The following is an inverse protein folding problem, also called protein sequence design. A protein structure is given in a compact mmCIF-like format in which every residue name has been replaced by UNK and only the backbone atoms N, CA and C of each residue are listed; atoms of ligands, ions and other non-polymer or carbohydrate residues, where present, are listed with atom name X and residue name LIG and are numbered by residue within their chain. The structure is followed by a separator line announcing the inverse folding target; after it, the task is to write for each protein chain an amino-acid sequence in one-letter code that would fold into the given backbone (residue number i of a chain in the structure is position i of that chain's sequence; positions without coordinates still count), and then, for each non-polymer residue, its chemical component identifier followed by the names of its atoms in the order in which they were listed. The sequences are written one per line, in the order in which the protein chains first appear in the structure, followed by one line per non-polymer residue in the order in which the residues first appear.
data_IF_985015026324
#
_entry.id   IF_985015026324
#
_cell.length_a   1.000
_cell.length_b   1.000
_cell.length_c   1.000
_cell.angle_alpha   90.00
_cell.angle_beta   90.00
_cell.angle_gamma   90.00
#
_symmetry.space_group_name_H-M   'P 1'
#
loop_
_entity.id
_entity.type
_entity.pdbx_description
1 polymer ?
#
# COMPACT_ATOMS: atom_id res chain seq x y z
N UNK A 1 24.92 -23.34 -9.60
CA UNK A 1 24.34 -25.03 -9.47
C UNK A 1 23.13 -24.25 -8.60
N UNK A 2 21.62 -24.31 -9.54
CA UNK A 2 20.73 -23.83 -8.82
C UNK A 2 19.66 -25.12 -8.42
N UNK A 3 19.58 -24.20 -6.97
CA UNK A 3 18.78 -25.32 -6.29
C UNK A 3 17.29 -25.31 -6.56
N UNK A 4 16.66 -26.70 -7.14
CA UNK A 4 15.23 -27.01 -8.26
C UNK A 4 13.85 -26.41 -6.85
N UNK A 5 14.31 -26.44 -5.63
CA UNK A 5 13.62 -26.60 -4.49
C UNK A 5 13.19 -25.38 -3.59
N UNK A 6 12.97 -24.17 -4.85
CA UNK A 6 12.00 -23.08 -3.66
C UNK A 6 10.72 -23.59 -3.67
N UNK A 7 10.48 -24.68 -2.97
CA UNK A 7 8.98 -25.02 -2.48
C UNK A 7 8.07 -23.77 -2.48
N UNK A 8 6.95 -23.24 -3.19
CA UNK A 8 6.01 -22.66 -2.26
C UNK A 8 5.64 -22.94 -1.37
N UNK A 9 5.90 -21.99 -0.21
CA UNK A 9 5.30 -22.45 1.10
C UNK A 9 3.35 -22.83 0.67
N UNK A 10 3.18 -24.53 0.80
CA UNK A 10 1.40 -24.21 0.45
C UNK A 10 1.19 -23.55 1.36
N UNK A 11 -0.03 -22.58 1.08
CA UNK A 11 -0.87 -21.92 1.66
C UNK A 11 -1.82 -22.93 2.78
N UNK A 12 -1.60 -23.13 3.91
CA UNK A 12 -2.37 -23.89 4.88
C UNK A 12 -3.59 -22.82 5.28
N UNK A 13 -4.48 -23.87 6.20
CA UNK A 13 -5.75 -22.79 6.45
C UNK A 13 -5.51 -21.40 7.85
N UNK A 14 -3.77 -22.02 8.37
CA UNK A 14 -3.82 -21.31 9.17
C UNK A 14 -3.18 -19.57 9.03
N UNK A 15 -2.58 -19.49 7.10
CA UNK A 15 -2.12 -18.30 6.68
C UNK A 15 -3.47 -18.00 6.20
N UNK A 16 -4.48 -18.41 6.06
CA UNK A 16 -6.16 -17.59 6.11
C UNK A 16 -6.67 -17.17 7.24
N UNK A 17 -6.46 -17.81 8.27
CA UNK A 17 -6.69 -17.37 9.61
C UNK A 17 -6.36 -16.17 9.75
N UNK A 18 -4.83 -16.19 9.73
CA UNK A 18 -3.58 -14.40 9.76
C UNK A 18 -4.07 -13.62 8.90
N UNK A 19 -4.58 -13.90 7.88
CA UNK A 19 -5.38 -13.16 6.55
C UNK A 19 -6.52 -12.43 7.23
N UNK A 20 -7.86 -12.60 7.93
CA UNK A 20 -8.73 -12.64 8.52
C UNK A 20 -8.64 -11.65 9.52
N UNK A 21 -7.64 -12.00 10.49
CA UNK A 21 -7.34 -11.47 11.67
C UNK A 21 -6.22 -10.09 11.40
N UNK A 22 -5.59 -9.94 10.58
CA UNK A 22 -5.01 -9.06 9.52
C UNK A 22 -6.05 -7.77 9.04
N UNK A 23 -7.18 -8.62 8.23
CA UNK A 23 -8.23 -7.45 7.59
C UNK A 23 -9.16 -6.78 8.52
N UNK A 24 -9.72 -7.89 10.19
CA UNK A 24 -10.09 -7.07 11.21
C UNK A 24 -9.57 -6.34 11.92
N UNK A 25 -7.87 -6.71 11.87
CA UNK A 25 -6.83 -5.81 13.08
C UNK A 25 -7.09 -4.18 12.20
N UNK A 26 -6.19 -4.37 10.83
CA UNK A 26 -6.10 -3.04 10.19
C UNK A 26 -7.88 -2.50 9.66
N UNK A 27 -8.86 -3.16 9.86
CA UNK A 27 -10.15 -2.08 9.41
C UNK A 27 -10.45 -0.84 10.29
N UNK A 28 -10.32 -1.10 12.00
CA UNK A 28 -11.03 -0.05 12.48
C UNK A 28 -12.72 -0.60 12.99
N UNK A 29 -12.97 -1.86 12.49
CA UNK A 29 -14.25 -2.04 13.07
C UNK A 29 -14.24 -2.17 14.01
N UNK A 30 -13.19 -2.91 14.85
CA UNK A 30 -12.79 -3.28 16.25
C UNK A 30 -13.07 -2.09 16.94
N UNK A 31 -12.67 -0.74 16.82
CA UNK A 31 -12.13 -0.11 17.83
C UNK A 31 -13.41 -0.01 19.04
N UNK A 32 -12.72 -0.06 20.27
CA UNK A 32 -13.49 0.14 21.12
C UNK A 32 -12.46 0.33 22.33
N UNK A 33 -12.76 0.61 23.44
CA UNK A 33 -12.35 0.68 24.95
C UNK A 33 -12.65 -0.52 25.43
N UNK A 34 -13.21 -1.82 25.33
CA UNK A 34 -13.73 -3.14 25.61
C UNK A 34 -12.71 -3.78 25.57
N UNK A 35 -13.06 -5.00 25.72
CA UNK A 35 -11.89 -5.73 25.69
C UNK A 35 -11.24 -6.59 24.26
N UNK A 36 -12.11 -6.36 23.35
CA UNK A 36 -12.22 -6.90 22.31
C UNK A 36 -11.69 -5.67 21.34
N UNK A 37 -11.60 -4.39 21.62
CA UNK A 37 -10.58 -3.59 20.99
C UNK A 37 -9.29 -3.68 20.95
N UNK A 38 -8.72 -5.14 21.65
CA UNK A 38 -7.27 -5.45 21.46
C UNK A 38 -7.28 -5.94 20.54
N UNK A 39 -8.04 -6.55 19.41
CA UNK A 39 -8.09 -6.86 17.86
C UNK A 39 -8.30 -5.75 17.04
N UNK A 40 -8.26 -3.97 17.36
CA UNK A 40 -7.94 -3.34 16.48
C UNK A 40 -7.00 -2.51 16.56
N UNK A 41 -6.41 -2.13 15.44
CA UNK A 41 -4.85 -1.47 15.44
C UNK A 41 -4.64 0.13 16.01
N UNK A 42 -6.38 0.64 15.37
CA UNK A 42 -6.45 2.26 16.36
C UNK A 42 -6.10 1.96 17.75
N UNK A 43 -7.08 1.14 18.60
CA UNK A 43 -6.91 1.13 19.81
C UNK A 43 -5.66 0.61 20.55
N UNK A 44 -5.06 -0.40 19.76
CA UNK A 44 -4.00 -0.55 20.52
C UNK A 44 -2.18 0.46 20.09
N UNK A 45 -2.45 1.31 18.91
CA UNK A 45 -1.88 2.21 18.71
C UNK A 45 -1.98 3.23 19.80
N UNK A 46 -3.04 3.70 19.87
CA UNK A 46 -4.02 4.83 21.15
C UNK A 46 -3.16 6.40 20.63
N UNK A 47 -3.01 7.32 21.64
CA UNK A 47 -2.97 8.69 20.90
C UNK A 47 -1.88 8.89 21.83
N UNK A 48 -1.12 10.07 21.22
CA UNK A 48 -0.36 10.63 22.86
C UNK A 48 -0.92 11.62 23.98
N UNK A 49 -0.78 11.51 24.65
CA UNK A 49 -1.29 12.53 26.02
C UNK A 49 -1.54 13.92 25.54
N UNK A 50 -2.64 14.16 25.85
CA UNK A 50 -2.25 15.81 25.69
C UNK A 50 -1.82 16.92 26.68
N UNK A 51 -1.46 17.81 25.99
CA UNK A 51 -0.50 18.70 27.26
C UNK A 51 -1.25 19.81 27.57
N UNK A 52 -1.06 20.55 28.74
CA UNK A 52 -1.76 21.83 29.08
C UNK A 52 -1.70 22.54 28.36
N UNK A 53 -2.11 23.34 27.99
CA UNK A 53 -2.27 24.67 26.37
C UNK A 53 -2.74 25.92 27.35
N UNK A 54 -3.78 25.88 28.20
CA UNK A 54 -3.79 27.26 28.64
C UNK A 54 -4.81 26.57 30.20
N UNK A 55 -4.15 27.64 31.29
CA UNK A 55 -5.21 27.40 32.75
C UNK A 55 -5.62 28.34 33.18
N UNK A 56 -6.96 28.62 33.35
CA UNK A 56 -7.93 29.58 34.10
C UNK A 56 -8.39 29.14 35.01
N UNK A 57 -8.17 30.24 35.68
CA UNK A 57 -9.09 29.78 37.42
C UNK A 57 -10.46 30.35 36.84
N UNK A 58 -11.44 29.34 37.03
CA UNK A 58 -12.66 29.86 36.98
C UNK A 58 -13.52 29.70 38.16
N UNK A 59 -14.36 30.34 38.61
CA UNK A 59 -15.41 30.28 39.98
C UNK A 59 -15.61 28.71 40.79
N UNK A 60 -15.75 27.92 40.10
CA UNK A 60 -15.69 26.73 40.37
C UNK A 60 -14.50 26.14 40.29
N UNK A 61 -12.95 26.50 40.03
CA UNK A 61 -12.07 25.90 40.41
C UNK A 61 -10.90 26.23 39.06
N UNK A 62 -9.38 25.39 39.16
CA UNK A 62 -8.67 25.60 37.89
C UNK A 62 -9.07 24.85 36.91
N UNK A 63 -9.48 25.53 35.84
CA UNK A 63 -9.31 24.51 34.46
C UNK A 63 -8.39 24.73 33.38
N UNK A 64 -7.78 23.50 32.96
CA UNK A 64 -6.80 23.44 32.57
C UNK A 64 -7.39 23.35 30.67
N UNK A 65 -7.07 23.24 29.75
CA UNK A 65 -7.42 23.65 28.20
C UNK A 65 -6.26 22.42 27.87
N UNK A 66 -6.10 21.82 27.24
CA UNK A 66 -4.84 20.68 26.81
C UNK A 66 -5.44 21.06 24.97
N UNK A 67 -4.33 20.24 24.84
CA UNK A 67 -4.02 20.59 23.27
C UNK A 67 -2.89 19.46 23.12
N UNK A 68 -2.36 19.11 21.57
CA UNK A 68 -1.90 18.07 21.29
C UNK A 68 -0.27 18.22 21.45
N UNK A 69 1.06 17.17 21.38
CA UNK A 69 1.89 17.46 21.35
C UNK A 69 2.41 18.49 20.35
N UNK A 70 1.61 19.02 19.26
CA UNK A 70 1.38 19.78 18.06
C UNK A 70 1.38 21.13 18.21
N UNK A 71 0.77 21.53 19.68
CA UNK A 71 0.28 22.70 19.84
C UNK A 71 -1.11 23.61 19.15
N UNK A 72 -1.18 24.46 19.19
CA UNK A 72 -2.45 25.26 18.14
C UNK A 72 -1.74 26.53 18.13
N UNK A 73 -2.56 27.01 16.69
CA UNK A 73 -2.58 28.24 15.84
C UNK A 73 -0.64 27.98 14.74
N UNK A 74 -0.58 26.93 15.08
CA UNK A 74 0.83 26.75 14.22
C UNK A 74 0.46 26.26 12.57
N UNK A 75 1.01 26.56 11.49
CA UNK A 75 1.02 26.84 9.63
C UNK A 75 2.45 27.00 9.58
N UNK A 76 2.93 25.91 8.69
CA UNK A 76 4.40 25.86 7.93
C UNK A 76 5.10 24.25 8.07
N UNK A 77 5.93 24.87 7.86
CA UNK A 77 7.33 23.44 7.65
C UNK A 77 7.36 22.89 9.09
N UNK A 78 7.81 23.97 10.15
CA UNK A 78 7.91 23.58 11.48
C UNK A 78 6.62 22.63 12.09
N UNK A 79 5.48 23.12 11.55
CA UNK A 79 4.05 22.54 12.48
C UNK A 79 4.20 21.16 11.69
N UNK A 80 4.27 20.72 10.10
CA UNK A 80 4.53 19.64 9.58
C UNK A 80 5.82 18.66 10.02
N UNK A 81 6.55 19.41 10.48
CA UNK A 81 7.64 18.10 10.87
C UNK A 81 7.63 17.67 12.54
N UNK A 82 6.73 18.36 13.42
CA UNK A 82 6.23 18.15 14.60
C UNK A 82 5.41 17.00 14.07
N UNK A 83 4.83 17.32 13.48
CA UNK A 83 3.28 16.21 12.99
C UNK A 83 3.86 15.17 12.08
N UNK A 84 5.15 14.69 11.67
CA UNK A 84 5.83 13.88 10.89
C UNK A 84 6.41 12.94 11.95
N UNK A 85 6.80 13.54 13.11
CA UNK A 85 7.93 12.83 14.04
C UNK A 85 6.67 12.39 14.99
N UNK A 86 4.67 12.65 15.23
CA UNK A 86 3.87 11.96 15.34
C UNK A 86 3.23 10.90 14.96
N UNK A 87 4.03 10.59 13.49
CA UNK A 87 3.95 9.49 13.06
C UNK A 87 4.46 8.25 13.10
N UNK A 88 5.89 8.53 13.62
CA UNK A 88 6.78 7.43 13.79
C UNK A 88 6.42 5.98 14.73
N UNK A 89 6.04 6.59 15.71
CA UNK A 89 5.26 4.97 16.48
C UNK A 89 4.09 4.05 15.91
N UNK A 90 3.27 4.97 15.13
CA UNK A 90 2.40 4.61 14.84
C UNK A 90 2.58 3.44 13.63
N UNK A 91 3.75 3.94 12.30
CA UNK A 91 4.17 3.52 11.22
C UNK A 91 4.97 2.26 11.61
N UNK A 92 5.79 2.32 12.68
CA UNK A 92 6.90 1.10 13.01
C UNK A 92 5.99 0.41 13.50
N UNK A 93 4.66 0.36 14.89
CA UNK A 93 3.85 -0.44 15.57
C UNK A 93 2.77 -1.42 14.37
N UNK A 94 2.69 -0.62 13.51
CA UNK A 94 1.97 -1.17 11.81
C UNK A 94 3.22 -2.42 11.20
N UNK A 95 4.51 -1.71 10.70
CA UNK A 95 5.36 -2.67 10.28
C UNK A 95 5.74 -3.78 11.16
N UNK A 96 5.83 -3.35 12.63
CA UNK A 96 5.90 -4.47 13.52
C UNK A 96 4.61 -6.07 13.61
N UNK A 97 3.62 -5.63 13.01
CA UNK A 97 2.65 -6.34 13.42
C UNK A 97 2.78 -6.91 11.73
N UNK A 98 2.44 -6.02 10.73
CA UNK A 98 2.66 -6.37 9.22
C UNK A 98 3.74 -7.79 9.35
N UNK A 99 5.54 -7.91 9.96
CA UNK A 99 6.07 -8.56 9.79
C UNK A 99 5.76 -10.17 10.48
N UNK A 100 5.23 -9.93 11.82
CA UNK A 100 4.45 -11.26 12.11
C UNK A 100 3.69 -11.79 11.47
N UNK A 101 2.83 -11.16 11.17
CA UNK A 101 1.10 -11.85 10.04
C UNK A 101 2.19 -12.26 8.55
N UNK A 102 3.27 -11.50 8.13
CA UNK A 102 4.06 -12.28 7.15
C UNK A 102 4.86 -13.47 7.46
N UNK A 103 5.37 -13.82 8.54
CA UNK A 103 5.71 -14.70 9.31
C UNK A 103 4.55 -16.17 9.69
N UNK A 104 3.42 -16.00 10.05
CA UNK A 104 2.02 -16.87 9.47
C UNK A 104 1.74 -16.65 8.33
N UNK A 105 2.54 -16.53 7.56
CA UNK A 105 2.15 -16.61 5.47
C UNK A 105 0.73 -15.98 5.15
N UNK A 106 0.18 -14.71 6.50
CA UNK A 106 -1.18 -13.98 5.83
C UNK A 106 -0.78 -13.43 4.36
N UNK A 107 0.47 -13.26 3.77
CA UNK A 107 0.61 -12.51 2.63
C UNK A 107 0.56 -13.48 1.92
N UNK A 108 0.97 -14.88 2.08
CA UNK A 108 1.22 -16.05 0.80
C UNK A 108 -0.87 -16.04 0.98
N UNK A 109 -1.44 -16.57 1.91
CA UNK A 109 -3.20 -16.27 1.45
C UNK A 109 -3.14 -15.42 0.37
N UNK A 110 -3.25 -14.26 1.29
CA UNK A 110 -3.43 -12.89 0.31
C UNK A 110 -3.27 -13.31 -1.09
N UNK A 111 -1.96 -13.44 -1.12
CA UNK A 111 -1.36 -13.70 -3.05
C UNK A 111 -2.26 -14.79 -3.62
N UNK A 112 -2.29 -15.92 -3.02
CA UNK A 112 -3.61 -16.83 -3.46
C UNK A 112 -4.97 -16.25 -3.69
N UNK A 113 -5.42 -15.73 -2.81
CA UNK A 113 -6.59 -15.02 -3.00
C UNK A 113 -6.52 -13.92 -4.07
N UNK A 114 -5.32 -13.14 -4.51
CA UNK A 114 -5.19 -11.86 -5.34
C UNK A 114 -5.14 -12.89 -6.95
N UNK A 115 -4.39 -14.10 -6.93
CA UNK A 115 -4.39 -14.67 -8.23
C UNK A 115 -5.42 -14.82 -9.29
N UNK A 116 -6.67 -15.05 -8.69
CA UNK A 116 -7.23 -15.07 -9.40
C UNK A 116 -8.44 -14.13 -10.32
N UNK A 117 -8.14 -12.79 -9.25
CA UNK A 117 -8.43 -11.42 -9.28
C UNK A 117 -7.07 -10.86 -10.52
N UNK A 118 -6.16 -10.83 -10.37
CA UNK A 118 -4.92 -10.47 -11.28
C UNK A 118 -5.06 -11.00 -12.69
N UNK A 119 -5.07 -12.25 -12.83
CA UNK A 119 -5.09 -12.75 -13.98
C UNK A 119 -6.16 -12.33 -15.02
N UNK A 120 -7.39 -12.06 -15.04
CA UNK A 120 -8.79 -11.38 -15.98
C UNK A 120 -8.19 -10.01 -15.82
N UNK A 121 -8.00 -9.05 -14.38
CA UNK A 121 -7.72 -7.78 -14.64
C UNK A 121 -6.14 -7.26 -15.16
N UNK A 122 -5.06 -7.73 -15.45
CA UNK A 122 -3.57 -7.25 -15.73
C UNK A 122 -3.10 -8.53 -16.93
N UNK A 123 -3.39 -9.96 -16.77
CA UNK A 123 -2.93 -11.23 -17.51
C UNK A 123 -1.87 -11.39 -16.63
N UNK A 124 -1.59 -11.38 -15.64
CA UNK A 124 -0.37 -11.15 -14.80
C UNK A 124 -0.36 -12.51 -13.85
N UNK A 125 0.46 -13.55 -13.82
CA UNK A 125 -0.12 -14.90 -12.52
C UNK A 125 0.18 -14.53 -11.62
N UNK A 126 -0.47 -15.25 -10.27
CA UNK A 126 -0.81 -15.46 -8.95
C UNK A 126 0.91 -15.20 -8.75
N UNK A 127 1.92 -15.90 -8.80
CA UNK A 127 3.41 -15.85 -8.39
C UNK A 127 3.85 -14.56 -8.30
N UNK A 128 3.34 -13.38 -9.13
CA UNK A 128 3.77 -11.62 -9.48
C UNK A 128 3.13 -11.42 -7.50
N UNK A 129 2.32 -11.80 -6.81
CA UNK A 129 1.60 -11.45 -5.84
C UNK A 129 1.93 -10.91 -4.84
N UNK A 130 3.72 -11.67 -4.55
CA UNK A 130 4.43 -11.02 -3.79
C UNK A 130 5.33 -9.92 -4.00
N UNK A 131 5.53 -9.61 -5.17
CA UNK A 131 6.16 -8.71 -5.69
C UNK A 131 4.97 -7.03 -5.68
N UNK A 132 3.57 -7.72 -5.70
CA UNK A 132 3.04 -6.66 -5.59
C UNK A 132 2.66 -6.06 -4.32
N UNK A 133 2.58 -7.38 -3.79
CA UNK A 133 1.97 -6.56 -2.06
C UNK A 133 3.58 -5.63 -1.45
N UNK A 134 4.82 -6.33 -2.03
CA UNK A 134 6.18 -5.56 -1.72
C UNK A 134 6.04 -4.30 -2.03
N UNK A 135 5.98 -3.96 -3.67
CA UNK A 135 5.79 -2.55 -4.52
C UNK A 135 4.67 -2.23 -4.29
N UNK A 136 3.60 -1.81 -3.23
CA UNK A 136 2.51 -1.00 -2.40
C UNK A 136 3.71 -0.23 -1.41
N UNK A 137 4.44 -1.02 -0.80
CA UNK A 137 5.56 -0.59 0.72
C UNK A 137 6.85 0.06 -0.14
N UNK A 138 7.43 -0.31 -0.97
CA UNK A 138 8.59 -0.42 -1.82
C UNK A 138 8.80 -0.36 -3.17
N UNK A 139 8.63 0.49 -3.52
CA UNK A 139 9.04 0.44 -5.25
C UNK A 139 10.36 -0.67 -6.25
N UNK A 140 11.37 0.05 -4.91
CA UNK A 140 12.22 -0.79 -5.16
C UNK A 140 12.17 -2.39 -4.51
N UNK A 141 11.86 -2.45 -3.77
CA UNK A 141 11.71 -4.20 -3.26
C UNK A 141 10.81 -4.94 -4.22
N UNK A 142 9.79 -4.30 -4.86
CA UNK A 142 9.06 -4.75 -5.61
C UNK A 142 9.32 -5.23 -7.19
N UNK A 143 10.36 -4.47 -7.43
CA UNK A 143 11.14 -4.40 -8.62
C UNK A 143 12.14 -5.20 -8.58
N UNK A 144 13.21 -5.61 -7.37
CA UNK A 144 14.27 -6.75 -7.12
C UNK A 144 13.52 -8.03 -7.36
N UNK A 145 12.71 -7.81 -6.32
CA UNK A 145 11.41 -9.36 -6.24
C UNK A 145 10.83 -9.92 -8.19
N UNK A 146 9.94 -8.78 -8.34
CA UNK A 146 10.31 -8.75 -9.81
C UNK A 146 10.85 -9.49 -10.86
N UNK A 147 11.98 -8.90 -10.89
CA UNK A 147 13.32 -9.44 -11.40
C UNK A 147 13.35 -10.62 -11.44
N UNK A 148 13.69 -11.26 -9.60
CA UNK A 148 14.28 -12.72 -9.73
C UNK A 148 13.18 -13.20 -10.04
N UNK A 149 11.50 -12.89 -10.23
CA UNK A 149 10.34 -14.00 -10.43
C UNK A 149 10.60 -14.42 -11.90
N UNK A 150 11.26 -13.11 -12.94
CA UNK A 150 11.67 -13.43 -14.07
C UNK A 150 12.45 -14.30 -14.62
N UNK A 151 13.66 -13.84 -13.79
CA UNK A 151 15.25 -14.93 -13.89
C UNK A 151 14.70 -16.09 -13.23
N UNK A 152 13.62 -16.67 -12.58
CA UNK A 152 13.30 -17.85 -12.19
C UNK A 152 12.53 -18.41 -13.50
N UNK A 153 11.77 -17.39 -14.43
CA UNK A 153 10.78 -17.75 -15.33
C UNK A 153 9.74 -18.35 -15.13
N UNK A 154 9.20 -17.42 -14.04
CA UNK A 154 7.87 -17.34 -13.19
C UNK A 154 6.83 -16.35 -13.78
N UNK A 155 7.69 -15.17 -14.73
CA UNK A 155 7.04 -14.45 -15.53
C UNK A 155 7.82 -14.51 -16.73
N UNK A 156 7.17 -14.04 -17.47
CA UNK A 156 7.13 -13.92 -19.06
C UNK A 156 7.64 -12.09 -19.22
N UNK A 157 8.36 -12.24 -20.36
CA UNK A 157 9.23 -10.96 -20.49
C UNK A 157 7.27 -9.48 -20.58
N UNK A 158 6.80 -10.52 -21.47
CA UNK A 158 5.32 -9.61 -21.87
C UNK A 158 4.86 -8.80 -20.46
N UNK A 159 4.90 -10.21 -19.20
CA UNK A 159 3.91 -9.87 -17.89
C UNK A 159 4.77 -9.54 -17.07
N UNK A 160 6.20 -9.12 -17.27
CA UNK A 160 6.93 -8.33 -16.42
C UNK A 160 6.92 -7.08 -16.76
N UNK A 161 7.14 -6.67 -18.26
CA UNK A 161 6.78 -5.21 -19.25
C UNK A 161 5.54 -4.59 -18.17
N UNK A 162 4.48 -5.31 -18.33
CA UNK A 162 2.84 -5.22 -18.03
C UNK A 162 3.26 -4.91 -16.47
N UNK A 163 3.48 -5.25 -15.79
CA UNK A 163 3.51 -5.91 -14.25
C UNK A 163 4.49 -4.58 -14.24
N UNK A 164 6.05 -3.98 -14.16
CA UNK A 164 6.59 -2.82 -14.39
C UNK A 164 6.11 -1.64 -14.13
N UNK A 165 5.20 -1.85 -15.55
CA UNK A 165 4.07 -0.36 -15.45
C UNK A 165 3.06 -0.41 -14.21
N UNK A 166 2.36 -1.18 -13.69
CA UNK A 166 1.49 -1.42 -12.61
C UNK A 166 2.47 -1.03 -12.07
N UNK A 167 3.56 -1.25 -11.32
CA UNK A 167 4.55 -0.74 -9.99
C UNK A 167 4.68 0.63 -10.13
N UNK A 168 4.82 1.24 -11.41
CA UNK A 168 5.63 2.33 -11.50
C UNK A 168 4.18 3.22 -11.59
N UNK A 169 3.29 3.12 -12.28
CA UNK A 169 2.06 3.99 -11.68
C UNK A 169 1.75 4.35 -10.22
N UNK A 170 1.47 5.16 -9.91
CA UNK A 170 1.18 5.19 -8.59
C UNK A 170 2.02 4.40 -7.45
N UNK A 171 3.18 3.85 -7.86
CA UNK A 171 3.95 2.98 -6.27
C UNK A 171 4.72 4.63 -5.20
N UNK A 172 5.14 5.29 -5.90
CA UNK A 172 5.84 6.60 -5.14
C UNK A 172 4.49 6.75 -4.57
N UNK A 173 3.58 7.09 -5.45
CA UNK A 173 2.42 8.30 -4.85
C UNK A 173 2.10 7.62 -3.68
N UNK A 174 1.47 6.67 -3.40
CA UNK A 174 0.71 5.34 -2.71
C UNK A 174 1.87 5.74 -1.13
N UNK A 175 2.93 5.23 -1.57
CA UNK A 175 4.13 5.45 -0.78
C UNK A 175 4.04 6.92 0.13
N UNK A 176 4.32 7.94 -0.67
CA UNK A 176 4.60 9.26 -0.47
C UNK A 176 2.77 9.60 0.34
N UNK A 177 2.02 9.02 -0.42
CA UNK A 177 0.51 9.44 0.17
C UNK A 177 0.10 8.92 2.05
N UNK A 178 0.52 7.94 2.61
CA UNK A 178 0.58 6.96 3.00
C UNK A 178 1.48 7.74 4.18
N UNK A 179 2.81 8.12 4.09
CA UNK A 179 3.74 8.60 4.92
C UNK A 179 3.87 10.03 5.26
N UNK A 180 2.61 11.13 3.96
CA UNK A 180 2.93 12.46 4.69
C UNK A 180 1.99 13.08 3.47
N UNK A 181 1.04 12.12 2.79
CA UNK A 181 -0.24 12.54 2.60
C UNK A 181 -0.77 12.62 3.14
N UNK A 182 -1.33 11.89 3.97
CA UNK A 182 -2.49 11.75 4.67
C UNK A 182 -2.70 13.16 6.18
N UNK A 183 -1.64 13.69 5.94
CA UNK A 183 -1.46 14.96 7.07
C UNK A 183 -2.64 15.80 6.02
N UNK A 184 -2.76 16.53 4.92
CA UNK A 184 -3.55 16.78 4.51
C UNK A 184 -4.45 16.50 4.83
N UNK A 185 -5.39 15.30 4.97
CA UNK A 185 -7.00 15.24 5.43
C UNK A 185 -7.22 15.57 6.75
N UNK A 186 -6.27 16.31 7.37
CA UNK A 186 -6.44 16.53 8.71
C UNK A 186 -5.88 18.20 9.02
N UNK A 187 -5.85 18.63 7.60
CA UNK A 187 -5.63 20.19 7.63
C UNK A 187 -7.45 20.65 7.81
N UNK A 188 -7.54 21.60 8.39
CA UNK A 188 -8.85 22.30 8.63
C UNK A 188 -8.23 23.90 8.12
N UNK A 189 -9.22 24.57 7.03
CA UNK A 189 -9.24 25.56 6.58
C UNK A 189 -9.26 27.10 7.83
N UNK A 190 -9.38 28.01 7.77
CA UNK A 190 -9.84 28.95 9.02
C UNK A 190 -11.30 28.84 9.10
N UNK A 191 -12.12 28.20 8.63
CA UNK A 191 -13.57 28.58 9.02
C UNK A 191 -14.01 27.12 9.74
N UNK A 192 -12.56 26.12 9.73
CA UNK A 192 -13.02 24.96 10.48
C UNK A 192 -13.22 23.86 9.59
N UNK A 193 -13.83 24.37 8.62
CA UNK A 193 -13.69 22.81 7.45
C UNK A 193 -12.78 22.24 7.25
N UNK A 194 -12.71 20.83 6.90
CA UNK A 194 -11.49 19.81 6.34
C UNK A 194 -10.76 20.52 5.00
N UNK A 195 -9.71 21.10 5.01
CA UNK A 195 -8.98 21.43 3.70
C UNK A 195 -8.97 20.55 2.58
N UNK A 196 -8.69 19.20 2.98
CA UNK A 196 -9.18 18.05 1.77
C UNK A 196 -10.80 17.57 1.83
N UNK A 197 -11.53 17.78 1.15
CA UNK A 197 -13.51 17.24 1.33
C UNK A 197 -13.08 15.76 1.05
N UNK A 198 -12.63 15.06 0.31
CA UNK A 198 -12.21 14.05 0.33
C UNK A 198 -11.84 12.88 0.87
N UNK A 199 -12.29 11.74 1.13
CA UNK A 199 -11.87 10.58 2.02
C UNK A 199 -11.01 10.33 1.79
N UNK A 200 -10.07 9.50 2.80
CA UNK A 200 -8.76 8.82 2.27
C UNK A 200 -8.56 7.76 1.75
N UNK A 201 -9.89 6.85 1.76
CA UNK A 201 -10.41 5.90 0.91
C UNK A 201 -10.45 6.60 -0.58
N UNK A 202 -11.65 7.47 -0.66
CA UNK A 202 -11.42 7.85 -2.32
C UNK A 202 -10.10 7.95 -2.65
N UNK A 203 -9.51 8.69 -2.04
CA UNK A 203 -7.92 9.16 -2.82
C UNK A 203 -7.02 7.52 -3.26
N UNK A 204 -6.70 7.08 -1.54
CA UNK A 204 -6.80 5.96 -2.15
C UNK A 204 -7.40 4.64 -3.57
N UNK A 205 -8.80 4.34 -3.20
CA UNK A 205 -9.31 3.85 -4.49
C UNK A 205 -8.90 4.49 -6.05
N UNK A 206 -8.78 5.92 -6.29
CA UNK A 206 -8.19 6.42 -7.05
C UNK A 206 -6.70 6.22 -7.46
N UNK A 207 -6.01 5.79 -6.29
CA UNK A 207 -4.66 5.39 -6.92
C UNK A 207 -4.41 4.23 -7.25
N UNK A 208 -5.11 3.52 -6.76
CA UNK A 208 -5.32 1.32 -7.12
C UNK A 208 -5.93 1.86 -8.54
N UNK A 209 -7.15 1.93 -8.68
CA UNK A 209 -7.58 2.04 -10.04
C UNK A 209 -6.63 2.70 -11.75
N UNK A 210 -5.79 3.80 -10.94
CA UNK A 210 -4.99 4.51 -11.97
C UNK A 210 -3.98 3.41 -12.13
N UNK A 211 -3.67 2.69 -11.01
CA UNK A 211 -2.37 1.29 -11.29
C UNK A 211 -2.59 0.30 -12.35
N UNK A 212 -4.46 -0.21 -12.39
CA UNK A 212 -4.86 -1.09 -13.21
C UNK A 212 -5.29 -0.47 -14.66
N UNK A 213 -5.54 0.93 -14.95
CA UNK A 213 -5.77 1.77 -16.33
C UNK A 213 -4.24 1.54 -16.86
N UNK A 214 -3.48 2.08 -16.19
CA UNK A 214 -1.83 2.04 -16.57
C UNK A 214 -1.51 0.54 -17.15
N UNK A 215 -1.38 -0.30 -16.31
CA UNK A 215 -1.15 -1.72 -16.64
C UNK A 215 -1.18 -2.42 -17.92
N UNK A 216 -3.17 -1.71 -18.09
CA UNK A 216 -3.58 -2.63 -19.35
C UNK A 216 -4.12 -1.36 -20.18
N UNK A 217 -3.35 -0.24 -20.34
CA UNK A 217 -2.86 0.33 -21.51
C UNK A 217 -1.82 0.46 -21.75
N UNK A 218 -0.58 -0.22 -21.08
CA UNK A 218 0.23 -0.38 -21.62
C UNK A 218 0.13 -2.03 -22.37
N UNK A 219 -1.12 -2.87 -22.25
CA UNK A 219 -1.17 -4.31 -23.01
C UNK A 219 -1.75 -3.70 -24.03
N UNK A 220 -2.47 -3.35 -23.96
CA UNK A 220 -2.82 -2.70 -25.00
C UNK A 220 -1.93 -1.58 -25.87
N UNK A 221 -1.01 -1.45 -25.94
CA UNK A 221 0.16 -0.86 -26.48
C UNK A 221 1.03 -1.92 -26.74
N UNK A 222 1.18 -3.02 -26.16
CA UNK A 222 2.12 -3.97 -26.63
C UNK A 222 1.40 -5.21 -27.62
N UNK A 223 0.10 -4.74 -27.51
CA UNK A 223 -0.65 -5.89 -28.72
C UNK A 223 -0.44 -4.81 -30.06
N UNK A 224 -0.63 -3.58 -30.07
CA UNK A 224 -0.69 -2.87 -31.34
C UNK A 224 0.97 -2.90 -31.94
N UNK A 225 1.69 -2.91 -30.95
CA UNK A 225 3.52 -2.89 -31.34
C UNK A 225 3.77 -4.23 -31.71
N UNK A 226 3.82 -5.43 -31.08
CA UNK A 226 4.40 -6.52 -31.06
C UNK A 226 3.69 -7.34 -32.28
N UNK A 227 2.16 -6.83 -32.73
CA UNK A 227 1.82 -7.08 -33.94
C UNK A 227 2.09 -6.29 -35.51
N UNK A 228 2.70 -5.13 -35.34
CA UNK A 228 3.23 -4.55 -36.12
C UNK A 228 4.71 -5.34 -36.12
N UNK A 229 5.86 -5.52 -35.21
CA UNK A 229 6.92 -6.32 -35.23
C UNK A 229 6.91 -7.95 -36.60
N UNK A 230 5.80 -8.91 -35.93
CA UNK A 230 5.37 -9.50 -36.51
C UNK A 230 5.38 -10.10 -38.23
N UNK A 231 4.54 -8.77 -38.46
CA UNK A 231 4.63 -8.90 -39.56
C UNK A 231 5.58 -7.61 -40.59
N UNK A 232 5.96 -6.86 -40.07
CA UNK A 232 7.36 -6.53 -40.69
C UNK A 232 8.16 -7.94 -40.88
N UNK A 233 8.57 -8.47 -39.85
CA UNK A 233 9.44 -9.78 -39.90
C UNK A 233 9.29 -10.76 -40.95
N UNK A 234 7.78 -10.44 -40.90
CA UNK A 234 7.63 -11.70 -41.94
C UNK A 234 7.72 -11.22 -43.48
N UNK A 235 7.43 -10.22 -43.98
CA UNK A 235 7.62 -8.88 -44.71
C UNK A 235 9.28 -9.16 -44.93
N UNK A 236 10.38 -8.71 -44.07
CA UNK A 236 11.76 -8.94 -44.87
C UNK A 236 11.93 -10.33 -44.48
N UNK A 237 11.33 -11.28 -44.41
CA UNK A 237 11.69 -13.17 -44.41
C UNK A 237 11.20 -13.46 -45.97
N UNK A 238 10.22 -12.40 -46.41
CA UNK A 238 9.55 -12.63 -47.99
C UNK A 238 10.73 -12.38 -48.89
N UNK A 239 10.55 -11.39 -48.52
CA UNK A 239 11.77 -9.98 -49.51
C UNK A 239 13.58 -10.98 -49.28
N UNK A 240 13.77 -11.42 -48.06
CA UNK A 240 15.18 -11.97 -48.40
C UNK A 240 14.88 -13.72 -48.86
N UNK A 241 13.56 -13.97 -49.12
CA UNK A 241 13.09 -15.21 -49.67
C UNK A 241 12.99 -15.32 -51.70
N UNK A 242 13.37 -13.99 -51.76
CA UNK A 242 12.94 -13.85 -53.59
C UNK A 242 14.34 -13.27 -54.27
#
# INVERSE_FOLDING_TARGET
MSDPNIKQRKVTWGCYVALAFAVIFFSGLMKSGEWYGVLDFTTLNGSFGQVAYNVTETADGVEAATTSLRGKGGSGARDGFIFALTLIPTVMFALGVINVLEHYGALDAARKLLTPLLRPLMGIPGSSGLALIASLQSTDAGAAMTRQLKDEGRLTKRETDVFTMFQFTAGATIVNFFSSGAVLFTLTLADGSLAVTSSIGLAVAIMFVFKFVGANLFRIYLNITEGKQDKDTQRLQQEAAQ
#
